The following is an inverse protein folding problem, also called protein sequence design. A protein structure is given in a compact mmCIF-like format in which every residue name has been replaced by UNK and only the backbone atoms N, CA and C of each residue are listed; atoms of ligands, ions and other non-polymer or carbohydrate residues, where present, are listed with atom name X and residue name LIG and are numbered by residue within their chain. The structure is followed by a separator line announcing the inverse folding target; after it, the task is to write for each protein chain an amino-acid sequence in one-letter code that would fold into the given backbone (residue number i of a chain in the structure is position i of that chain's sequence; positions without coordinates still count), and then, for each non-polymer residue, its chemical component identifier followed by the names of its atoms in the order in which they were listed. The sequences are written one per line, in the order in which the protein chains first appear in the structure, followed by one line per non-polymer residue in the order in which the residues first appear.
data_IF_415218588901
#
_entry.id   IF_415218588901
#
_cell.length_a   1.000
_cell.length_b   1.000
_cell.length_c   1.000
_cell.angle_alpha   90.00
_cell.angle_beta   90.00
_cell.angle_gamma   90.00
#
_symmetry.space_group_name_H-M   'P 1'
#
loop_
_entity.id
_entity.type
_entity.pdbx_description
1 polymer ?
#
# COMPACT_ATOMS: atom_id res chain seq x y z
N UNK A 1 35.26 -14.78 -15.36
CA UNK A 1 34.75 -15.81 -14.35
C UNK A 1 33.55 -16.25 -14.39
N UNK A 2 33.38 -17.13 -14.94
CA UNK A 2 31.76 -17.85 -15.01
C UNK A 2 31.62 -19.13 -13.66
N UNK A 3 30.48 -18.82 -13.34
CA UNK A 3 30.31 -19.59 -11.96
C UNK A 3 28.68 -20.20 -12.21
N UNK A 4 29.18 -21.66 -12.43
CA UNK A 4 28.17 -22.41 -13.01
C UNK A 4 27.20 -22.84 -12.07
N UNK A 5 25.97 -22.75 -11.59
CA UNK A 5 24.91 -23.56 -11.23
C UNK A 5 25.21 -24.74 -11.15
N UNK A 6 25.09 -25.74 -9.82
CA UNK A 6 24.90 -27.07 -9.38
C UNK A 6 23.77 -27.71 -9.37
N UNK A 7 22.99 -28.50 -10.47
CA UNK A 7 21.99 -29.08 -9.89
C UNK A 7 22.63 -30.66 -10.03
N UNK A 8 22.14 -30.87 -8.49
CA UNK A 8 22.46 -32.23 -7.95
C UNK A 8 20.69 -32.87 -7.77
N UNK A 9 21.18 -34.01 -8.68
CA UNK A 9 20.39 -35.12 -9.18
C UNK A 9 20.41 -35.95 -8.42
N UNK A 10 19.41 -36.67 -7.74
CA UNK A 10 18.85 -37.98 -7.25
C UNK A 10 18.09 -38.96 -7.63
N UNK A 11 18.21 -39.50 -8.30
CA UNK A 11 17.81 -40.80 -8.34
C UNK A 11 18.04 -41.72 -7.52
N UNK A 12 16.66 -42.57 -7.48
CA UNK A 12 16.89 -43.50 -6.85
C UNK A 12 15.54 -44.32 -7.52
N UNK A 13 15.73 -45.55 -8.36
CA UNK A 13 14.64 -46.93 -8.64
C UNK A 13 15.04 -47.74 -7.33
N UNK A 14 13.57 -48.06 -7.48
CA UNK A 14 13.57 -49.56 -6.58
C UNK A 14 11.99 -50.13 -6.49
N UNK A 15 11.54 -50.82 -7.28
CA UNK A 15 10.92 -52.20 -6.94
C UNK A 15 9.56 -51.73 -6.37
N UNK A 16 8.33 -51.91 -7.96
CA UNK A 16 7.31 -52.55 -6.99
C UNK A 16 6.74 -53.64 -5.50
N UNK A 17 5.58 -52.90 -5.25
CA UNK A 17 5.01 -53.82 -4.16
C UNK A 17 3.07 -53.59 -4.68
N UNK A 18 2.37 -54.82 -4.99
CA UNK A 18 1.37 -54.99 -5.54
C UNK A 18 0.62 -55.13 -4.47
N UNK A 19 0.19 -53.68 -3.36
CA UNK A 19 -1.40 -54.04 -3.02
C UNK A 19 -2.70 -53.16 -3.65
N UNK A 20 -3.40 -54.33 -3.80
CA UNK A 20 -4.90 -54.33 -3.87
C UNK A 20 -5.51 -53.94 -2.71
N UNK A 21 -4.88 -52.23 -2.03
CA UNK A 21 -6.25 -52.21 -1.44
C UNK A 21 -7.28 -50.77 -1.83
N UNK A 22 -8.05 -51.70 -1.73
CA UNK A 22 -9.68 -50.78 -1.58
C UNK A 22 -9.65 -49.34 -0.81
N UNK A 23 -8.98 -48.81 -1.15
CA UNK A 23 -9.10 -47.17 0.06
C UNK A 23 -10.13 -46.47 -1.37
N UNK A 24 -10.88 -45.89 -0.71
CA UNK A 24 -11.44 -45.11 -1.32
C UNK A 24 -11.23 -43.41 -1.06
N UNK A 25 -9.94 -43.35 -1.86
CA UNK A 25 -10.00 -41.58 -2.11
C UNK A 25 -10.70 -40.96 -1.97
N UNK A 26 -11.07 -40.32 -0.44
CA UNK A 26 -12.19 -39.31 -0.66
C UNK A 26 -11.93 -38.05 -1.73
N UNK A 27 -12.88 -38.34 -2.09
CA UNK A 27 -12.76 -36.75 -4.21
C UNK A 27 -11.88 -35.35 -4.02
N UNK A 28 -12.57 -35.24 -2.75
CA UNK A 28 -12.30 -33.60 -2.04
C UNK A 28 -11.29 -33.46 -1.55
N UNK A 29 -9.89 -34.23 -1.31
CA UNK A 29 -8.30 -33.65 -1.03
C UNK A 29 -8.01 -33.67 -2.44
N UNK A 30 -7.83 -34.45 -3.49
CA UNK A 30 -7.06 -34.29 -4.72
C UNK A 30 -7.76 -32.76 -5.25
N UNK A 31 -8.67 -32.57 -5.30
CA UNK A 31 -9.25 -31.07 -6.00
C UNK A 31 -8.73 -29.98 -5.09
N UNK A 32 -8.05 -30.38 -3.84
CA UNK A 32 -7.86 -28.88 -3.13
C UNK A 32 -6.27 -29.08 -3.16
N UNK A 33 -5.84 -29.86 -3.20
CA UNK A 33 -3.77 -30.14 -3.48
C UNK A 33 -3.89 -29.25 -5.24
N UNK A 34 -4.78 -29.96 -6.25
CA UNK A 34 -4.62 -29.37 -7.55
C UNK A 34 -4.76 -27.76 -7.89
N UNK A 35 -5.50 -27.38 -6.73
CA UNK A 35 -6.02 -25.86 -6.94
C UNK A 35 -5.21 -24.96 -6.14
N UNK A 36 -4.64 -25.53 -5.34
CA UNK A 36 -3.27 -25.01 -4.12
C UNK A 36 -2.16 -24.79 -4.79
N UNK A 37 -2.36 -25.93 -6.19
CA UNK A 37 -0.91 -26.18 -6.63
C UNK A 37 -0.83 -25.06 -7.60
N UNK A 38 -1.94 -25.23 -8.10
CA UNK A 38 -2.08 -23.74 -9.73
C UNK A 38 -2.41 -22.38 -9.36
N UNK A 39 -2.88 -22.09 -8.04
CA UNK A 39 -2.98 -20.83 -7.61
C UNK A 39 -1.75 -20.15 -7.13
N UNK A 40 -0.55 -21.14 -6.03
CA UNK A 40 0.90 -20.61 -6.49
C UNK A 40 1.55 -20.37 -6.86
N UNK A 41 2.11 -21.76 -8.25
CA UNK A 41 2.30 -21.33 -9.40
C UNK A 41 2.02 -19.83 -10.30
N UNK A 42 0.76 -19.33 -10.45
CA UNK A 42 0.68 -18.16 -10.87
C UNK A 42 0.87 -16.95 -10.18
N UNK A 43 0.83 -16.69 -8.37
CA UNK A 43 1.45 -15.79 -7.72
C UNK A 43 2.66 -15.51 -8.33
N UNK A 44 3.73 -17.06 -7.97
CA UNK A 44 5.33 -16.97 -8.42
C UNK A 44 5.65 -15.91 -9.75
N UNK A 45 4.43 -16.63 -10.80
CA UNK A 45 5.01 -16.11 -12.54
C UNK A 45 4.51 -14.65 -12.11
N UNK A 46 2.95 -14.38 -11.73
CA UNK A 46 3.21 -12.94 -11.17
C UNK A 46 4.37 -11.91 -11.06
N UNK A 47 4.72 -12.43 -9.50
CA UNK A 47 5.87 -12.24 -8.23
C UNK A 47 7.09 -11.72 -9.70
N UNK A 48 7.20 -12.57 -10.59
CA UNK A 48 9.12 -13.07 -11.13
C UNK A 48 8.61 -11.62 -12.24
N UNK A 49 7.22 -11.40 -12.83
CA UNK A 49 6.93 -10.52 -13.74
C UNK A 49 7.34 -9.13 -13.58
N UNK A 50 6.74 -8.89 -12.35
CA UNK A 50 7.29 -7.91 -11.66
C UNK A 50 8.45 -7.41 -11.24
N UNK A 51 9.40 -8.33 -10.60
CA UNK A 51 10.46 -8.12 -10.16
C UNK A 51 11.59 -7.84 -11.33
N UNK A 52 10.80 -8.29 -13.00
CA UNK A 52 11.83 -7.94 -13.69
C UNK A 52 11.08 -6.39 -14.14
N UNK A 53 9.75 -6.29 -14.62
CA UNK A 53 9.70 -4.93 -14.38
C UNK A 53 10.35 -4.25 -13.80
N UNK A 54 10.76 -3.92 -12.07
CA UNK A 54 11.48 -3.23 -11.25
C UNK A 54 12.85 -3.47 -11.49
N UNK A 55 13.06 -4.72 -12.15
CA UNK A 55 15.21 -4.83 -12.63
C UNK A 55 15.59 -4.18 -14.03
N UNK A 56 14.37 -4.07 -14.88
CA UNK A 56 14.57 -3.48 -16.07
C UNK A 56 14.57 -2.17 -16.95
N UNK A 57 13.89 -1.31 -15.77
CA UNK A 57 13.12 -0.35 -15.85
C UNK A 57 13.95 1.14 -14.86
N UNK A 58 14.90 1.24 -14.84
CA UNK A 58 15.70 1.77 -13.84
C UNK A 58 15.86 3.23 -14.19
N UNK A 59 15.52 3.35 -15.53
CA UNK A 59 15.02 4.96 -15.81
C UNK A 59 13.44 5.20 -16.08
N UNK A 60 12.44 4.59 -15.74
CA UNK A 60 11.20 4.56 -15.61
C UNK A 60 10.61 4.06 -14.52
N UNK A 61 10.75 5.18 -13.15
CA UNK A 61 10.34 5.36 -12.08
C UNK A 61 9.43 5.13 -11.42
N UNK A 62 8.04 5.42 -12.86
CA UNK A 62 6.59 5.16 -12.87
C UNK A 62 6.36 3.36 -12.85
N UNK A 63 7.19 2.65 -13.74
CA UNK A 63 6.74 1.19 -13.69
C UNK A 63 7.59 0.54 -12.82
N UNK A 64 8.97 0.95 -12.01
CA UNK A 64 8.94 0.70 -10.75
C UNK A 64 7.81 0.14 -9.64
N UNK A 65 7.28 1.89 -9.56
CA UNK A 65 6.91 2.23 -8.72
C UNK A 65 5.09 1.19 -8.54
N UNK A 66 5.13 0.95 -9.53
CA UNK A 66 3.23 0.48 -10.06
C UNK A 66 3.70 -0.83 -9.73
N UNK A 67 4.82 -1.77 -10.12
CA UNK A 67 4.95 -3.29 -9.77
C UNK A 67 5.32 -3.25 -7.95
N UNK A 68 5.91 -2.30 -7.70
CA UNK A 68 6.28 -2.09 -6.30
C UNK A 68 5.06 -2.03 -5.73
N UNK A 69 3.80 -1.30 -5.81
CA UNK A 69 2.10 -1.21 -5.64
C UNK A 69 1.85 -2.47 -5.48
N UNK A 70 1.67 -3.34 -6.42
CA UNK A 70 1.49 -4.31 -6.80
C UNK A 70 1.91 -5.47 -5.92
N UNK A 71 3.01 -5.50 -5.86
CA UNK A 71 3.44 -6.75 -4.61
C UNK A 71 3.45 -5.94 -3.16
N UNK A 72 2.95 -5.09 -2.70
CA UNK A 72 2.95 -4.76 -1.68
C UNK A 72 1.37 -4.95 -1.20
N UNK A 73 0.32 -4.36 -2.48
CA UNK A 73 -0.86 -4.27 -2.00
C UNK A 73 -1.40 -5.50 -2.30
N UNK A 74 -1.27 -6.48 -3.06
CA UNK A 74 -1.37 -7.92 -2.77
C UNK A 74 -0.29 -9.22 -2.03
N UNK A 75 0.43 -8.51 -1.79
CA UNK A 75 1.22 -9.13 -0.38
C UNK A 75 2.18 -10.39 -1.40
N UNK A 76 2.71 -9.97 -2.24
CA UNK A 76 3.40 -10.89 -3.28
C UNK A 76 4.84 -11.29 -3.27
N UNK A 77 5.30 -10.57 -1.69
CA UNK A 77 6.74 -10.45 -1.06
C UNK A 77 6.53 -11.64 0.12
N UNK A 78 5.48 -12.31 0.43
CA UNK A 78 5.29 -13.81 1.51
C UNK A 78 5.60 -14.60 0.44
N UNK A 79 5.29 -14.74 -0.56
CA UNK A 79 5.33 -16.15 -1.44
C UNK A 79 7.30 -16.00 -1.57
N UNK A 80 8.05 -14.87 -1.36
CA UNK A 80 9.46 -14.68 -1.31
C UNK A 80 10.08 -14.94 0.13
N UNK A 81 8.82 -15.71 1.09
CA UNK A 81 8.94 -15.63 2.44
C UNK A 81 9.77 -14.22 3.07
N UNK A 82 9.33 -13.34 2.59
CA UNK A 82 9.65 -12.27 3.39
C UNK A 82 8.48 -11.73 4.69
N UNK A 83 8.92 -11.03 5.54
CA UNK A 83 7.89 -10.81 6.61
C UNK A 83 7.34 -9.82 6.45
N UNK A 84 7.74 -8.64 5.93
CA UNK A 84 7.57 -7.16 5.44
C UNK A 84 7.60 -7.14 3.98
N UNK A 85 7.07 -6.12 3.48
CA UNK A 85 7.44 -5.40 2.64
C UNK A 85 8.71 -4.41 2.43
N UNK A 86 8.94 -4.11 3.32
CA UNK A 86 10.23 -3.17 3.51
C UNK A 86 11.42 -3.70 3.44
N UNK A 87 11.60 -5.45 4.36
CA UNK A 87 12.58 -6.58 4.46
C UNK A 87 12.70 -7.02 3.05
N UNK A 88 11.56 -7.26 2.12
CA UNK A 88 11.57 -7.53 0.67
C UNK A 88 12.43 -6.48 0.31
N UNK A 89 12.00 -5.21 0.14
CA UNK A 89 12.46 -4.20 -0.90
C UNK A 89 13.79 -4.02 -0.70
N UNK A 90 14.08 -4.17 0.35
CA UNK A 90 15.45 -3.85 1.08
C UNK A 90 16.40 -4.76 0.35
N UNK A 91 16.21 -6.26 0.72
CA UNK A 91 16.84 -7.33 0.13
C UNK A 91 17.36 -7.81 -1.22
N UNK A 92 15.82 -7.46 -2.00
CA UNK A 92 16.18 -7.52 -3.18
C UNK A 92 16.45 -6.15 -4.36
N UNK A 93 16.47 -5.36 -4.00
CA UNK A 93 17.25 -4.19 -4.48
C UNK A 93 17.89 -2.63 -3.96
N UNK A 94 17.78 -3.31 -2.64
CA UNK A 94 18.92 -2.27 -1.70
C UNK A 94 17.74 -0.86 -1.31
N UNK A 95 16.44 -0.52 -1.96
CA UNK A 95 15.31 -0.08 -1.92
C UNK A 95 14.92 0.03 -0.35
N UNK A 96 14.92 1.42 0.20
CA UNK A 96 14.85 1.64 1.72
C UNK A 96 13.65 2.06 1.40
N UNK A 97 12.50 1.40 3.10
CA UNK A 97 11.12 1.97 3.03
C UNK A 97 10.84 3.15 2.45
N UNK A 98 11.96 4.31 3.31
CA UNK A 98 11.14 5.97 2.26
C UNK A 98 10.87 6.01 1.35
N UNK A 99 11.97 5.18 0.33
CA UNK A 99 12.03 5.29 -0.92
C UNK A 99 10.97 4.41 -2.07
N UNK A 100 10.81 3.20 -1.15
CA UNK A 100 10.01 2.09 -2.04
C UNK A 100 8.51 3.00 -1.64
N UNK A 101 8.24 3.74 -1.25
CA UNK A 101 6.51 4.13 -0.72
C UNK A 101 6.41 5.39 -1.32
N UNK A 102 7.84 6.14 -1.04
CA UNK A 102 7.81 7.46 -2.60
C UNK A 102 7.80 6.76 -3.91
N UNK A 103 8.11 5.61 -4.29
CA UNK A 103 8.20 5.72 -5.74
C UNK A 103 6.73 5.64 -6.31
N UNK A 104 6.33 4.32 -5.11
CA UNK A 104 4.54 4.19 -5.05
C UNK A 104 3.36 5.53 -5.12
N UNK A 105 3.81 6.41 -4.49
CA UNK A 105 3.86 7.52 -4.13
C UNK A 105 3.40 8.44 -5.61
N UNK A 106 4.70 8.56 -5.93
CA UNK A 106 4.78 9.80 -6.71
C UNK A 106 4.20 8.75 -8.26
N UNK A 107 4.29 7.48 -8.65
CA UNK A 107 3.34 6.91 -9.22
C UNK A 107 1.86 6.67 -9.58
N UNK A 108 1.80 7.42 -8.34
CA UNK A 108 0.37 7.40 -8.30
C UNK A 108 -0.37 9.00 -8.53
N UNK A 109 0.95 9.81 -7.91
CA UNK A 109 0.88 10.93 -9.00
C UNK A 109 0.25 11.45 -10.54
N UNK A 110 1.34 10.53 -11.01
CA UNK A 110 1.68 10.20 -12.58
C UNK A 110 0.37 9.97 -13.40
N UNK A 111 -0.17 8.85 -12.86
CA UNK A 111 -1.46 8.44 -13.09
C UNK A 111 -2.50 9.22 -13.01
N UNK A 112 -2.85 10.01 -11.85
CA UNK A 112 -3.78 10.72 -11.45
C UNK A 112 -3.33 12.07 -12.97
N UNK A 113 -2.30 12.38 -13.06
CA UNK A 113 -2.20 13.36 -13.67
C UNK A 113 -2.35 12.75 -15.43
N UNK A 114 -2.83 11.87 -15.94
CA UNK A 114 -3.05 11.03 -17.08
C UNK A 114 -3.80 12.23 -18.04
N UNK A 115 -5.13 12.06 -17.38
CA UNK A 115 -6.67 12.77 -17.69
C UNK A 115 -6.41 14.23 -18.20
N UNK A 116 -5.42 15.15 -18.04
CA UNK A 116 -5.11 16.05 -18.42
C UNK A 116 -4.51 16.55 -19.56
N UNK A 117 -3.64 15.19 -20.42
CA UNK A 117 -3.20 15.38 -21.16
C UNK A 117 -1.71 14.51 -21.32
N UNK A 118 -0.73 14.54 -22.72
CA UNK A 118 0.24 13.47 -22.78
C UNK A 118 1.23 14.11 -22.25
N UNK A 119 1.15 15.41 -21.65
CA UNK A 119 2.51 15.92 -21.02
C UNK A 119 2.38 15.64 -19.79
N UNK A 120 3.80 14.49 -19.11
CA UNK A 120 3.32 13.89 -17.84
C UNK A 120 5.22 14.32 -17.43
N UNK A 121 5.45 14.44 -15.83
CA UNK A 121 6.09 14.82 -15.41
C UNK A 121 7.21 13.71 -15.76
N UNK A 122 8.43 13.95 -16.08
CA UNK A 122 9.21 12.65 -16.80
C UNK A 122 10.36 12.37 -15.25
N UNK A 123 10.62 13.11 -14.34
CA UNK A 123 11.04 12.52 -13.31
C UNK A 123 11.02 12.75 -12.03
N UNK A 124 11.42 12.18 -10.92
CA UNK A 124 10.92 12.12 -9.40
C UNK A 124 11.24 13.96 -8.99
N UNK A 125 12.20 14.59 -9.58
CA UNK A 125 12.05 15.75 -8.62
C UNK A 125 11.27 16.76 -9.01
N UNK A 126 10.51 16.57 -10.23
CA UNK A 126 9.45 16.94 -10.84
C UNK A 126 7.61 16.96 -9.77
N UNK A 127 7.44 15.02 -9.95
CA UNK A 127 6.58 14.81 -9.09
C UNK A 127 6.70 15.18 -7.72
N UNK A 128 7.96 15.39 -6.89
CA UNK A 128 7.73 15.76 -5.20
C UNK A 128 7.25 16.82 -5.00
N UNK A 129 7.05 17.47 -5.74
CA UNK A 129 6.30 18.95 -5.19
C UNK A 129 4.80 18.82 -5.67
N UNK A 130 4.22 17.60 -6.45
CA UNK A 130 2.73 17.85 -6.68
C UNK A 130 2.39 16.67 -5.81
N UNK A 131 3.04 15.83 -5.42
CA UNK A 131 3.19 14.49 -4.17
C UNK A 131 2.70 15.22 -2.58
N UNK A 132 2.38 16.37 -2.11
CA UNK A 132 1.75 16.85 -0.56
C UNK A 132 0.13 17.33 -0.94
N UNK A 133 0.22 17.68 -2.60
CA UNK A 133 -1.44 18.24 -2.81
C UNK A 133 -2.43 16.94 -3.10
N UNK A 134 -3.50 17.75 -2.74
CA UNK A 134 -4.57 16.59 -2.72
C UNK A 134 -4.64 15.87 -4.70
N UNK A 135 -5.11 14.82 -4.81
CA UNK A 135 -5.68 14.71 -5.99
C UNK A 135 -5.77 15.51 -7.08
N UNK A 136 -6.92 15.95 -6.45
CA UNK A 136 -8.15 17.43 -7.44
C UNK A 136 -6.93 18.77 -7.66
N UNK A 137 -6.36 18.91 -6.65
CA UNK A 137 -5.26 20.36 -6.72
C UNK A 137 -4.20 19.74 -7.58
N UNK A 138 -3.47 18.48 -7.31
CA UNK A 138 -2.27 18.16 -7.93
C UNK A 138 -2.87 18.09 -9.64
N UNK A 139 -4.17 17.53 -10.33
CA UNK A 139 -4.48 18.11 -11.49
C UNK A 139 -5.02 19.16 -12.02
N UNK A 140 -5.59 20.12 -11.14
CA UNK A 140 -5.45 21.36 -11.64
C UNK A 140 -3.94 22.42 -11.64
N UNK A 141 -3.28 22.03 -10.39
CA UNK A 141 -2.34 22.65 -10.67
C UNK A 141 -0.97 22.67 -11.89
N UNK A 142 -1.22 21.25 -12.18
CA UNK A 142 -0.36 20.79 -13.03
C UNK A 142 -1.35 21.50 -14.83
N UNK A 143 -2.72 21.62 -14.81
CA UNK A 143 -3.46 22.05 -15.82
C UNK A 143 -2.77 23.29 -16.18
N UNK A 144 -2.82 24.05 -14.35
CA UNK A 144 -2.37 25.74 -14.55
C UNK A 144 -0.95 26.01 -15.19
N UNK A 145 0.02 24.94 -14.50
CA UNK A 145 1.32 25.20 -15.20
C UNK A 145 1.34 25.22 -16.75
N UNK A 146 0.81 23.77 -17.26
CA UNK A 146 0.79 23.52 -18.84
C UNK A 146 0.48 25.03 -19.34
N UNK A 147 -0.70 25.28 -18.90
CA UNK A 147 -0.80 26.87 -19.65
C UNK A 147 0.04 27.78 -19.38
N UNK A 148 0.47 27.76 -18.70
CA UNK A 148 1.82 29.00 -18.56
C UNK A 148 2.73 28.84 -19.08
N UNK A 149 3.09 27.38 -19.88
CA UNK A 149 4.22 27.45 -20.70
C UNK A 149 5.06 27.39 -20.57
N UNK A 150 5.61 27.70 -19.24
CA UNK A 150 6.98 27.58 -18.18
C UNK A 150 7.44 26.13 -18.82
N UNK A 151 9.15 26.26 -18.58
CA UNK A 151 9.70 25.09 -19.12
C UNK A 151 9.24 23.97 -17.82
N UNK A 152 9.71 22.91 -18.34
CA UNK A 152 8.86 21.53 -17.09
C UNK A 152 10.38 21.25 -16.70
N UNK A 153 11.01 22.37 -15.58
CA UNK A 153 11.65 21.86 -14.54
C UNK A 153 11.13 22.16 -13.14
N UNK A 154 11.88 21.04 -12.32
CA UNK A 154 11.06 21.26 -10.69
C UNK A 154 11.29 22.34 -10.20
N UNK A 155 11.98 23.51 -10.46
CA UNK A 155 12.14 24.65 -9.80
C UNK A 155 10.89 25.30 -10.23
N UNK A 156 10.35 25.24 -11.83
CA UNK A 156 9.44 25.87 -12.05
C UNK A 156 8.31 25.65 -11.42
N UNK A 157 8.14 23.92 -11.40
CA UNK A 157 7.34 23.56 -10.68
C UNK A 157 6.76 23.92 -9.49
N UNK A 158 7.68 23.93 -8.46
CA UNK A 158 7.68 24.60 -7.08
C UNK A 158 7.93 25.90 -7.17
N UNK A 159 8.08 26.89 -8.27
CA UNK A 159 7.92 28.05 -7.78
C UNK A 159 6.56 28.33 -8.37
N UNK A 160 6.05 27.93 -9.06
CA UNK A 160 4.62 28.20 -9.24
C UNK A 160 3.78 27.41 -8.06
N UNK A 161 3.76 26.40 -7.87
CA UNK A 161 3.03 25.99 -6.60
C UNK A 161 3.19 26.80 -5.20
N UNK A 162 4.35 27.36 -5.03
CA UNK A 162 4.93 28.44 -3.84
C UNK A 162 4.19 29.33 -3.73
N UNK A 163 4.10 30.27 -5.47
CA UNK A 163 3.63 31.68 -5.66
C UNK A 163 2.03 31.87 -6.01
N UNK A 164 1.17 30.29 -5.80
CA UNK A 164 -0.17 30.33 -5.99
C UNK A 164 -0.78 29.84 -4.19
N UNK A 165 0.64 30.35 -3.02
CA UNK A 165 0.33 30.04 -1.87
C UNK A 165 -0.85 28.76 -1.25
N UNK A 166 -0.33 27.21 -2.13
CA UNK A 166 -0.95 26.28 -1.81
C UNK A 166 -0.53 25.96 -0.79
N UNK A 167 -1.16 25.94 1.00
CA UNK A 167 -0.27 25.05 1.76
C UNK A 167 -0.84 24.24 2.01
N UNK A 168 0.02 22.91 2.37
CA UNK A 168 -0.46 21.68 2.68
C UNK A 168 -1.59 21.59 3.14
N UNK A 169 -2.60 20.67 2.90
CA UNK A 169 -4.53 21.04 3.38
C UNK A 169 -4.18 20.93 5.02
N UNK A 170 -4.56 21.95 5.17
CA UNK A 170 -5.15 21.84 6.94
C UNK A 170 -5.98 20.44 7.08
N UNK A 171 -5.55 20.42 8.27
CA UNK A 171 -6.46 18.57 8.40
C UNK A 171 -8.09 19.49 8.33
N UNK A 172 -9.31 18.47 7.56
CA UNK A 172 -10.01 19.02 6.96
C UNK A 172 -11.20 19.14 8.66
N UNK A 173 -11.45 20.75 8.78
CA UNK A 173 -11.79 20.92 10.27
C UNK A 173 -13.39 20.50 9.95
N UNK A 174 -13.18 19.22 10.79
CA UNK A 174 -14.72 18.26 10.96
C UNK A 174 -15.81 19.29 12.32
N UNK A 175 -15.05 20.31 13.22
CA UNK A 175 -16.06 20.84 13.73
C UNK A 175 -17.21 21.50 13.91
N UNK A 176 -17.24 21.77 12.51
CA UNK A 176 -19.05 22.24 12.25
C UNK A 176 -20.17 21.18 12.02
N UNK A 177 -19.61 19.65 11.58
CA UNK A 177 -20.08 18.39 11.91
C UNK A 177 -20.08 17.81 12.95
N UNK A 178 -19.83 18.25 14.38
CA UNK A 178 -19.94 17.63 15.85
C UNK A 178 -20.62 18.16 16.17
N UNK A 179 -22.18 17.68 16.57
CA UNK A 179 -23.29 17.95 17.33
C UNK A 179 -22.90 18.14 18.67
N UNK A 180 -23.62 19.49 19.00
CA UNK A 180 -23.24 19.99 20.88
C UNK A 180 -23.35 18.79 21.37
N UNK A 181 -24.08 18.01 21.23
CA UNK A 181 -24.52 16.32 22.46
C UNK A 181 -24.09 16.11 22.18
N UNK A 182 -23.07 15.31 21.00
CA UNK A 182 -21.50 14.60 21.13
C UNK A 182 -20.95 14.93 21.28
N UNK A 183 -20.15 16.54 21.39
CA UNK A 183 -18.91 16.89 21.84
C UNK A 183 -19.23 17.08 23.51
N UNK A 184 -20.44 17.10 23.87
CA UNK A 184 -20.84 17.33 25.59
C UNK A 184 -20.14 15.78 25.93
N UNK A 185 -21.03 14.51 25.28
CA UNK A 185 -20.21 13.39 25.75
C UNK A 185 -19.11 12.51 25.47
N UNK A 186 -18.38 13.31 24.51
CA UNK A 186 -17.27 13.09 24.55
C UNK A 186 -16.01 13.79 25.52
N UNK A 187 -16.47 15.04 25.61
CA UNK A 187 -15.56 15.68 27.03
C UNK A 187 -16.08 15.37 28.32
N UNK A 188 -16.89 14.24 28.41
CA UNK A 188 -17.27 13.98 29.83
C UNK A 188 -16.62 12.42 29.96
N UNK A 189 -16.68 11.53 28.58
CA UNK A 189 -15.67 10.36 28.79
C UNK A 189 -14.38 10.95 28.42
N UNK A 190 -14.09 11.63 28.35
CA UNK A 190 -12.70 12.20 28.37
C UNK A 190 -12.25 12.72 29.88
N UNK A 191 -12.78 13.84 30.55
CA UNK A 191 -12.45 13.80 32.07
C UNK A 191 -12.82 12.51 32.55
N UNK A 192 -13.63 11.54 32.65
CA UNK A 192 -13.49 10.50 33.25
C UNK A 192 -12.47 10.00 33.31
N UNK A 193 -11.96 9.54 31.66
CA UNK A 193 -10.38 8.96 31.49
C UNK A 193 -9.52 9.50 32.46
N UNK A 194 -9.50 11.21 32.05
CA UNK A 194 -8.40 11.80 33.04
C UNK A 194 -8.71 11.47 34.54
N UNK A 195 -9.86 11.23 35.16
CA UNK A 195 -9.72 11.04 36.64
C UNK A 195 -9.55 9.50 36.77
N UNK A 196 -9.79 8.52 36.10
CA UNK A 196 -9.55 7.32 36.33
C UNK A 196 -7.79 7.01 36.23
N UNK A 197 -7.40 7.84 35.63
CA UNK A 197 -5.53 8.19 35.27
C UNK A 197 -5.14 8.33 36.42
N UNK A 198 -5.55 9.03 37.17
CA UNK A 198 -5.05 9.58 38.50
C UNK A 198 -5.07 8.56 39.70
N UNK A 199 -6.18 7.81 39.59
CA UNK A 199 -6.48 6.48 40.38
C UNK A 199 -5.64 5.14 40.02
N UNK A 200 -4.60 5.42 40.23
CA UNK A 200 -3.67 3.70 39.51
C UNK A 200 -3.95 3.14 38.07
N UNK A 201 -4.50 3.95 37.38
CA UNK A 201 -4.30 3.42 35.46
C UNK A 201 -2.97 3.19 35.22
N UNK A 202 -2.42 1.61 35.02
CA UNK A 202 -1.23 1.26 34.60
C UNK A 202 -0.78 2.19 33.32
N UNK A 203 -1.08 0.81 32.15
CA UNK A 203 -1.58 1.49 30.62
C UNK A 203 -2.39 0.33 30.27
N UNK A 204 -2.68 1.42 28.84
CA UNK A 204 -3.18 0.14 27.45
C UNK A 204 -2.69 -0.07 26.78
N UNK A 205 -2.54 -1.03 25.94
CA UNK A 205 -2.06 -1.72 24.59
C UNK A 205 -3.00 -0.96 23.47
N UNK A 206 -2.00 -0.90 22.35
CA UNK A 206 -2.08 -0.62 21.07
C UNK A 206 -3.47 -0.92 20.46
N UNK A 207 -3.61 -2.71 20.68
CA UNK A 207 -4.52 -2.95 20.09
C UNK A 207 -5.71 -3.06 20.89
N UNK A 208 -5.40 -2.84 22.02
CA UNK A 208 -6.82 -2.60 22.85
C UNK A 208 -7.39 -1.18 22.58
N UNK A 209 -6.74 -0.48 22.52
CA UNK A 209 -7.26 1.03 22.05
C UNK A 209 -7.94 0.88 20.63
N UNK A 210 -7.36 0.35 19.95
CA UNK A 210 -8.06 0.41 18.41
C UNK A 210 -8.97 -0.50 18.75
N UNK A 211 -9.33 -1.32 19.40
CA UNK A 211 -10.68 -2.35 19.29
C UNK A 211 -11.57 -1.53 19.94
N UNK A 212 -11.53 -0.46 21.24
CA UNK A 212 -12.75 0.05 21.51
C UNK A 212 -12.92 1.10 21.23
N UNK A 213 -11.99 2.34 19.92
CA UNK A 213 -12.03 3.12 18.45
C UNK A 213 -13.50 2.28 17.83
N UNK A 214 -13.41 0.81 17.52
CA UNK A 214 -14.13 0.20 16.37
C UNK A 214 -15.36 0.12 17.43
N UNK A 215 -15.37 -0.18 18.55
CA UNK A 215 -16.44 -0.12 19.43
C UNK A 215 -17.47 1.22 19.54
N UNK A 216 -16.94 2.18 19.39
CA UNK A 216 -16.99 3.38 19.99
C UNK A 216 -17.71 3.80 18.53
N UNK A 217 -17.06 3.57 17.14
CA UNK A 217 -17.89 3.84 15.93
C UNK A 217 -19.02 3.49 15.55
N UNK A 218 -18.91 2.07 15.80
CA UNK A 218 -19.79 1.04 15.56
C UNK A 218 -21.14 1.70 16.93
N UNK A 219 -21.37 2.16 18.05
CA UNK A 219 -22.30 2.45 18.67
C UNK A 219 -22.75 4.00 18.05
N UNK A 220 -22.02 4.62 17.64
CA UNK A 220 -22.38 6.21 17.53
C UNK A 220 -22.93 5.90 15.73
N UNK A 221 -22.68 4.97 14.72
CA UNK A 221 -23.28 4.53 13.65
C UNK A 221 -24.83 3.66 14.13
N UNK A 222 -24.80 3.03 14.61
CA UNK A 222 -26.29 2.72 14.99
C UNK A 222 -27.14 3.52 15.30
N UNK A 223 -26.98 4.78 16.29
CA UNK A 223 -27.66 5.57 16.70
C UNK A 223 -28.32 6.37 15.10
N UNK A 224 -28.01 5.95 14.24
CA UNK A 224 -28.30 7.07 12.59
C UNK A 224 -29.48 6.05 11.73
N UNK A 225 -29.93 4.82 12.14
CA UNK A 225 -30.61 3.63 11.52
C UNK A 225 -32.20 3.69 11.76
N UNK A 226 -32.30 4.97 12.86
CA UNK A 226 -34.14 4.28 13.95
C UNK A 226 -34.84 5.97 13.57
N UNK A 227 -34.29 6.85 12.87
CA UNK A 227 -35.40 8.00 12.86
C UNK A 227 -35.83 8.07 11.31
N UNK A 228 -36.38 7.38 10.75
CA UNK A 228 -37.06 8.02 8.91
C UNK A 228 -38.36 7.24 9.16
#
# INVERSE_FOLDING_TARGET
MRIQRQCLVFEKSAHIAKSIGTDIENPCRRYREAHVVTSVDSGHKQLAHLESLISSNQEDFCQAGRALKEIRDNRLYKLALFDTFEAYTKARWDISRAHAYRLIKYCEVIHNLSPIGDILPVNESQVRHLAPLMPMEQRRVWKDFLAGGSELTAQNIKRFITVQGMKKPARPDWSDRITPEYMAAVKTMLEQVRVARHENWQSTSRQAALLWNRVVKEKILSKGIGDG
#
